data_IF_671911696623
#
_entry.id   IF_671911696623
#
_cell.length_a   1.000
_cell.length_b   1.000
_cell.length_c   1.000
_cell.angle_alpha   90.00
_cell.angle_beta   90.00
_cell.angle_gamma   90.00
#
_symmetry.space_group_name_H-M   'P 1'
#
loop_
_entity.id
_entity.type
_entity.pdbx_description
1 polymer ?
#
# COMPACT_ATOMS: atom_id res chain seq x y z
N UNK A 1 12.43 11.05 1.94
CA UNK A 1 11.15 11.10 3.09
C UNK A 1 11.93 10.82 4.62
N UNK A 2 11.13 11.61 5.48
CA UNK A 2 10.99 11.43 6.30
C UNK A 2 10.33 9.81 7.21
N UNK A 3 10.62 9.29 6.53
CA UNK A 3 9.67 8.13 7.15
C UNK A 3 9.65 7.13 7.95
N UNK A 4 10.88 7.56 8.76
CA UNK A 4 11.28 7.41 9.88
C UNK A 4 10.87 8.04 11.25
N UNK A 5 10.52 9.40 10.73
CA UNK A 5 9.72 10.35 12.24
C UNK A 5 8.16 9.96 12.46
N UNK A 6 8.37 10.70 13.68
CA UNK A 6 6.62 10.18 13.64
C UNK A 6 5.91 11.40 13.03
N UNK A 7 5.09 11.24 12.80
CA UNK A 7 3.99 12.18 12.42
C UNK A 7 4.06 13.54 12.91
N UNK A 8 4.25 13.38 14.38
CA UNK A 8 4.09 15.18 14.98
C UNK A 8 5.71 15.88 14.46
N UNK A 9 6.50 15.04 14.40
CA UNK A 9 7.86 15.40 14.18
C UNK A 9 8.21 15.45 12.88
N UNK A 10 7.66 15.19 11.63
CA UNK A 10 6.98 15.36 10.55
C UNK A 10 7.47 16.91 9.85
N UNK A 11 8.15 17.39 9.42
CA UNK A 11 8.42 18.65 8.58
C UNK A 11 7.02 18.56 7.35
N UNK A 12 6.49 19.97 7.09
CA UNK A 12 5.39 20.33 6.15
C UNK A 12 6.09 19.65 4.39
N UNK A 13 7.65 19.78 4.52
CA UNK A 13 8.46 19.47 3.24
C UNK A 13 8.32 17.48 3.55
N UNK A 14 8.73 17.06 4.00
CA UNK A 14 8.57 15.34 4.52
C UNK A 14 7.27 14.99 4.00
N UNK A 15 6.07 15.81 4.97
CA UNK A 15 4.87 15.32 4.42
C UNK A 15 4.58 15.73 3.14
N UNK A 16 4.65 16.96 2.70
CA UNK A 16 4.84 17.04 1.26
C UNK A 16 5.34 16.11 0.23
N UNK A 17 6.67 15.71 0.57
CA UNK A 17 7.30 14.79 -0.28
C UNK A 17 6.68 13.43 -0.45
N UNK A 18 6.01 12.98 0.76
CA UNK A 18 5.39 11.47 0.68
C UNK A 18 4.41 11.77 0.10
N UNK A 19 3.07 12.87 0.31
CA UNK A 19 2.04 12.74 -0.79
C UNK A 19 2.42 13.00 -2.10
N UNK A 20 3.51 13.59 -2.87
CA UNK A 20 3.94 13.63 -4.08
C UNK A 20 4.32 12.22 -4.99
N UNK A 21 4.97 12.02 -4.03
CA UNK A 21 5.89 10.69 -4.49
C UNK A 21 4.71 9.51 -4.23
N UNK A 22 4.63 8.97 -3.21
CA UNK A 22 3.68 7.83 -3.00
C UNK A 22 1.81 8.29 -3.10
N UNK A 23 1.63 9.20 -3.64
CA UNK A 23 -0.15 9.16 -3.99
C UNK A 23 -0.47 9.81 -5.55
N UNK A 24 0.66 11.12 -5.71
CA UNK A 24 0.00 11.85 -6.91
C UNK A 24 1.06 11.07 -8.12
N UNK A 25 1.47 10.94 -7.41
CA UNK A 25 2.61 10.39 -8.66
C UNK A 25 1.40 9.46 -9.45
N UNK A 26 0.77 8.57 -9.06
CA UNK A 26 -0.69 7.71 -9.96
C UNK A 26 -1.50 8.91 -10.78
N UNK A 27 -2.18 9.48 -10.22
CA UNK A 27 -2.59 10.71 -10.76
C UNK A 27 -2.10 11.62 -11.81
N UNK A 28 -0.81 12.20 -11.72
CA UNK A 28 0.29 12.19 -12.77
C UNK A 28 0.32 11.32 -13.74
N UNK A 29 1.07 10.41 -13.55
CA UNK A 29 1.18 9.37 -14.70
C UNK A 29 0.28 9.14 -15.29
N UNK A 30 -1.33 8.68 -14.70
CA UNK A 30 -2.68 8.30 -15.08
C UNK A 30 -3.23 9.65 -16.29
N UNK A 31 -2.91 10.73 -16.07
CA UNK A 31 -3.36 11.84 -16.51
C UNK A 31 -2.30 12.16 -17.78
N UNK A 32 -1.45 11.49 -17.74
CA UNK A 32 -0.39 11.56 -19.16
C UNK A 32 -0.36 10.22 -20.03
N UNK A 33 -0.25 9.15 -19.33
CA UNK A 33 -0.65 7.39 -20.22
C UNK A 33 -1.76 7.10 -20.36
N UNK A 34 -2.71 7.80 -20.00
CA UNK A 34 -4.52 7.13 -19.89
C UNK A 34 -4.77 7.46 -21.44
N UNK A 35 -4.72 8.93 -22.04
CA UNK A 35 -4.97 9.02 -23.37
C UNK A 35 -4.38 7.60 -24.67
N UNK A 36 -3.29 7.02 -24.56
CA UNK A 36 -2.26 6.37 -24.86
C UNK A 36 -2.64 5.13 -24.60
N UNK A 37 -3.43 4.62 -23.20
CA UNK A 37 -3.64 3.15 -22.60
C UNK A 37 -4.96 3.05 -24.43
N UNK A 38 -4.93 1.13 -24.15
CA UNK A 38 -5.85 0.46 -24.81
C UNK A 38 -7.12 0.23 -24.08
N UNK A 39 -8.22 0.83 -24.84
CA UNK A 39 -9.68 0.47 -23.68
C UNK A 39 -9.55 -0.61 -22.90
N UNK A 40 -10.19 -1.12 -21.82
CA UNK A 40 -10.22 -2.55 -20.83
C UNK A 40 -8.70 -2.47 -20.45
N UNK A 41 -8.01 -1.46 -20.40
CA UNK A 41 -6.51 -1.69 -19.86
C UNK A 41 -6.44 -1.59 -17.99
N UNK A 42 -6.14 -1.68 -17.65
CA UNK A 42 -5.75 -1.94 -15.96
C UNK A 42 -5.20 -1.05 -15.60
N UNK A 43 -5.10 -0.40 -14.72
CA UNK A 43 -3.60 0.68 -14.04
C UNK A 43 -3.54 0.10 -12.23
N UNK A 44 -2.38 -0.47 -11.69
CA UNK A 44 -2.37 -0.92 -10.69
C UNK A 44 -1.78 0.21 -9.57
N UNK A 45 -1.99 0.25 -8.33
CA UNK A 45 -1.39 0.58 -7.38
C UNK A 45 -0.47 0.03 -6.19
N UNK A 46 0.17 0.52 -5.23
CA UNK A 46 0.67 -0.71 -4.15
C UNK A 46 0.79 0.06 -3.30
N UNK A 47 -0.41 -0.02 -1.88
CA UNK A 47 -0.88 0.75 -0.75
C UNK A 47 -0.15 -0.48 0.07
N UNK A 48 -0.42 0.34 1.50
CA UNK A 48 -0.22 -0.75 2.73
C UNK A 48 -1.55 -0.58 3.74
N UNK A 49 -1.53 -1.42 4.32
CA UNK A 49 -2.47 -1.44 5.55
C UNK A 49 -2.46 0.04 6.39
N UNK A 50 -1.29 0.48 6.46
CA UNK A 50 -1.18 1.79 7.29
C UNK A 50 -2.02 2.65 6.80
N UNK A 51 -2.09 2.90 5.29
CA UNK A 51 -3.49 3.80 5.22
C UNK A 51 -5.03 4.25 5.71
N UNK A 52 -4.98 2.76 6.62
CA UNK A 52 -6.47 2.33 7.20
C UNK A 52 -6.32 2.01 8.37
N UNK A 53 -5.16 2.06 9.22
CA UNK A 53 -5.07 1.17 10.25
C UNK A 53 -3.59 1.81 10.90
N UNK A 54 -3.26 1.97 12.01
CA UNK A 54 -2.27 2.45 13.19
C UNK A 54 -1.43 1.40 12.44
N UNK A 55 -0.26 1.55 11.69
CA UNK A 55 1.28 0.89 11.89
C UNK A 55 2.36 1.76 12.63
N UNK A 56 2.31 1.27 13.92
CA UNK A 56 3.61 2.01 14.70
C UNK A 56 5.03 2.03 13.88
N UNK A 57 5.97 3.44 13.91
CA UNK A 57 6.60 2.83 13.23
C UNK A 57 6.99 3.57 11.74
N UNK A 58 5.76 3.56 10.92
CA UNK A 58 5.48 3.75 9.87
C UNK A 58 4.85 5.39 9.63
N UNK A 59 6.16 5.91 9.69
CA UNK A 59 5.93 7.57 9.80
C UNK A 59 6.23 8.37 8.38
N UNK A 60 6.46 9.63 8.95
CA UNK A 60 7.07 10.99 7.93
C UNK A 60 5.69 11.16 7.05
N UNK A 61 4.35 11.08 7.14
CA UNK A 61 3.70 11.33 5.93
C UNK A 61 2.77 10.05 5.38
N UNK A 62 3.94 8.71 5.46
CA UNK A 62 3.46 7.43 4.44
C UNK A 62 1.71 6.79 4.96
N UNK A 63 1.50 7.15 6.17
CA UNK A 63 0.47 6.47 6.42
C UNK A 63 -0.75 7.06 5.45
N UNK A 64 -0.39 8.51 5.67
CA UNK A 64 -1.65 9.69 4.85
C UNK A 64 -1.34 9.41 3.39
N UNK A 65 -0.32 9.24 3.33
CA UNK A 65 -0.51 9.34 1.66
C UNK A 65 -0.48 7.99 0.90
N UNK A 66 -0.58 6.49 1.88
CA UNK A 66 -1.28 5.28 1.27
C UNK A 66 -2.95 5.58 1.76
N UNK A 67 -3.33 6.26 2.33
CA UNK A 67 -4.96 6.52 2.21
C UNK A 67 -5.28 7.32 1.28
N UNK A 68 -4.31 8.59 0.87
CA UNK A 68 -4.34 9.26 -0.23
C UNK A 68 -4.80 8.52 -1.53
N UNK A 69 -3.52 7.73 -1.57
CA UNK A 69 -3.33 6.80 -2.94
C UNK A 69 -4.52 5.43 -3.27
N UNK A 70 -5.75 5.74 -2.19
CA UNK A 70 -6.65 4.56 -1.86
C UNK A 70 -8.31 5.59 -2.05
N UNK A 71 -7.98 6.70 -1.87
CA UNK A 71 -9.01 8.20 -2.24
C UNK A 71 -8.71 8.01 -3.59
N UNK A 72 -7.66 8.72 -4.19
CA UNK A 72 -7.16 8.66 -5.48
C UNK A 72 -7.44 7.72 -6.42
N UNK A 73 -7.23 6.38 -5.95
CA UNK A 73 -7.64 4.74 -6.86
C UNK A 73 -9.09 5.09 -7.13
N UNK A 74 -10.02 5.38 -6.08
CA UNK A 74 -11.50 5.54 -6.39
C UNK A 74 -11.88 6.40 -7.48
N UNK A 75 -10.95 7.78 -7.05
CA UNK A 75 -11.89 8.49 -8.09
C UNK A 75 -11.03 8.82 -9.41
N UNK A 76 -10.43 7.80 -9.41
CA UNK A 76 -9.36 7.77 -11.19
C UNK A 76 -10.02 6.83 -11.03
N UNK A 77 -10.34 5.85 -10.81
CA UNK A 77 -11.56 4.18 -11.39
C UNK A 77 -12.80 5.21 -12.10
N UNK A 78 -13.35 6.26 -11.58
CA UNK A 78 -14.75 6.77 -12.13
C UNK A 78 -14.45 7.55 -13.30
N UNK A 79 -13.03 8.92 -13.23
CA UNK A 79 -12.64 9.23 -14.22
C UNK A 79 -11.79 8.96 -15.53
N UNK A 80 -10.92 7.60 -14.97
CA UNK A 80 -9.98 7.21 -16.06
C UNK A 80 -11.06 5.62 -17.07
N UNK A 81 -11.98 5.57 -16.21
CA UNK A 81 -13.29 4.44 -16.46
C UNK A 81 -13.80 5.44 -17.88
N UNK A 82 -14.27 6.43 -17.71
CA UNK A 82 -15.40 7.29 -18.53
C UNK A 82 -14.70 7.73 -19.29
N UNK A 83 -12.98 8.12 -19.07
CA UNK A 83 -12.45 8.91 -20.28
C UNK A 83 -11.71 8.36 -20.78
N UNK A 84 -11.12 7.49 -20.79
CA UNK A 84 -10.15 6.14 -21.66
C UNK A 84 -10.79 4.73 -21.62
N UNK A 85 -11.63 4.17 -21.00
CA UNK A 85 -12.20 3.00 -20.37
C UNK A 85 -11.20 1.99 -20.02
N UNK A 86 -10.33 2.64 -19.36
CA UNK A 86 -9.55 1.83 -17.99
C UNK A 86 -10.26 1.40 -16.65
N UNK A 87 -9.57 0.57 -16.06
CA UNK A 87 -9.85 0.02 -14.62
C UNK A 87 -8.34 0.32 -14.04
N UNK A 88 -8.96 1.00 -12.40
CA UNK A 88 -7.68 1.61 -11.48
C UNK A 88 -8.40 0.68 -10.04
N UNK A 89 -7.06 0.45 -9.85
CA UNK A 89 -7.09 -0.55 -8.36
C UNK A 89 -5.87 -0.41 -7.71
N UNK A 90 -6.05 -0.90 -6.41
CA UNK A 90 -5.21 -0.88 -6.06
C UNK A 90 -4.62 -2.05 -5.10
N UNK A 91 -3.77 -2.67 -4.63
CA UNK A 91 -3.29 -3.71 -4.31
C UNK A 91 -2.62 -3.16 -2.39
N UNK A 92 -3.06 -3.48 -1.89
CA UNK A 92 -2.80 -3.16 0.03
C UNK A 92 -1.69 -4.79 0.03
N UNK A 93 -0.83 -4.57 0.12
CA UNK A 93 0.14 -5.47 0.28
C UNK A 93 0.79 -5.45 1.61
N UNK A 94 0.86 -7.00 2.17
CA UNK A 94 1.53 -6.95 3.56
C UNK A 94 2.88 -6.69 3.28
N UNK A 95 4.02 -6.75 4.68
CA UNK A 95 5.17 -6.68 4.74
C UNK A 95 5.84 -7.14 3.96
N UNK A 96 6.84 -6.93 2.99
CA UNK A 96 7.78 -7.66 1.93
C UNK A 96 9.51 -6.78 2.66
N UNK A 97 9.85 -7.68 2.45
CA UNK A 97 11.71 -7.82 2.47
C UNK A 97 11.93 -6.80 0.98
N UNK A 98 11.41 -5.38 1.26
CA UNK A 98 12.03 -5.22 -0.46
C UNK A 98 13.01 -3.56 -0.13
N UNK A 99 13.84 -3.19 -0.94
CA UNK A 99 14.53 -1.80 -1.49
C UNK A 99 13.71 -0.57 -0.28
N UNK A 100 12.71 -0.68 -0.50
CA UNK A 100 11.33 0.63 -0.38
C UNK A 100 11.39 0.64 1.07
N UNK A 101 11.09 -0.98 1.68
CA UNK A 101 10.70 -1.65 3.09
C UNK A 101 11.64 -1.36 3.82
N UNK A 102 13.00 -1.62 3.33
CA UNK A 102 14.13 -1.73 4.44
C UNK A 102 14.22 -0.43 4.78
N UNK A 103 14.15 0.56 4.01
CA UNK A 103 14.24 2.13 4.20
C UNK A 103 13.40 2.55 5.37
N UNK A 104 12.27 1.86 5.54
CA UNK A 104 11.98 1.86 6.89
C UNK A 104 12.52 1.63 8.44
N UNK A 105 13.20 0.47 8.67
CA UNK A 105 13.98 -0.21 9.19
C UNK A 105 13.29 -1.05 10.40
N UNK A 106 12.11 -1.52 9.98
CA UNK A 106 11.29 -2.17 10.68
C UNK A 106 11.05 -3.15 9.99
N UNK A 107 11.20 -3.70 8.74
CA UNK A 107 10.37 -4.47 7.75
C UNK A 107 10.62 -6.25 8.31
N UNK A 108 11.67 -6.44 9.23
CA UNK A 108 12.08 -7.78 9.27
C UNK A 108 11.24 -8.23 10.80
N UNK A 109 11.29 -7.13 11.65
CA UNK A 109 10.13 -7.12 12.41
C UNK A 109 8.44 -7.29 12.47
N UNK A 110 8.40 -6.50 11.25
CA UNK A 110 6.68 -6.76 10.49
C UNK A 110 6.60 -7.73 9.87
N UNK A 111 7.34 -8.21 8.94
CA UNK A 111 7.51 -9.28 8.26
C UNK A 111 6.99 -10.88 9.51
N UNK A 112 7.90 -10.72 10.57
CA UNK A 112 7.61 -11.60 11.83
C UNK A 112 6.44 -11.55 12.69
N UNK A 113 6.13 -10.25 12.77
CA UNK A 113 4.56 -10.19 13.48
C UNK A 113 3.60 -10.21 12.82
N UNK A 114 3.65 -10.20 11.09
CA UNK A 114 2.34 -10.27 10.58
C UNK A 114 2.36 -12.38 10.19
N UNK A 115 3.64 -13.10 10.21
CA UNK A 115 3.69 -14.62 9.74
C UNK A 115 2.84 -15.21 11.77
N UNK A 116 2.97 -14.32 12.82
CA UNK A 116 2.59 -15.06 14.15
C UNK A 116 1.06 -14.52 13.85
N UNK A 117 0.48 -13.70 13.20
CA UNK A 117 -0.77 -12.69 13.39
C UNK A 117 -1.43 -13.12 12.50
N UNK A 118 -1.37 -13.64 10.95
CA UNK A 118 -2.52 -13.74 10.16
C UNK A 118 -3.00 -15.23 9.90
N UNK A 119 -4.11 -15.09 9.51
CA UNK A 119 -4.52 -16.22 9.27
C UNK A 119 -3.70 -17.35 9.01
N UNK A 120 -2.75 -16.97 8.01
CA UNK A 120 -1.99 -17.92 6.84
C UNK A 120 -0.79 -17.26 7.47
N UNK A 121 0.43 -18.34 8.49
CA UNK A 121 1.33 -17.78 9.21
C UNK A 121 2.65 -18.34 8.64
N UNK A 122 2.85 -17.64 7.29
CA UNK A 122 3.72 -18.03 6.71
C UNK A 122 4.21 -16.33 6.23
N UNK A 123 5.09 -16.05 5.10
CA UNK A 123 5.89 -15.05 4.89
C UNK A 123 4.93 -14.86 3.96
N UNK A 124 4.72 -13.52 3.73
CA UNK A 124 3.95 -12.78 2.58
C UNK A 124 5.23 -13.05 1.17
N UNK A 125 5.03 -13.58 -0.16
CA UNK A 125 6.12 -13.29 -1.42
C UNK A 125 5.71 -12.23 -2.09
N UNK A 126 6.84 -11.71 -2.66
CA UNK A 126 6.50 -11.27 -3.62
C UNK A 126 5.61 -11.71 -5.05
N UNK A 127 5.98 -12.92 -5.24
CA UNK A 127 4.98 -13.68 -5.76
C UNK A 127 3.53 -13.67 -6.56
N UNK A 128 3.27 -13.88 -4.84
CA UNK A 128 1.64 -13.56 -3.91
C UNK A 128 1.17 -12.58 -4.61
N UNK A 129 1.76 -11.16 -4.37
CA UNK A 129 1.28 -9.87 -4.83
C UNK A 129 1.34 -9.75 -6.20
N UNK A 130 2.26 -10.16 -7.40
CA UNK A 130 2.62 -10.18 -8.64
C UNK A 130 1.61 -11.38 -9.24
N UNK A 131 0.86 -11.75 -8.55
CA UNK A 131 -0.39 -12.53 -8.98
C UNK A 131 -1.65 -12.18 -8.58
N UNK A 132 -1.57 -11.55 -7.82
CA UNK A 132 -3.10 -10.69 -7.59
C UNK A 132 -2.79 -9.23 -8.66
N UNK A 133 -1.75 -8.88 -9.30
CA UNK A 133 -1.63 -8.01 -9.69
C UNK A 133 -1.88 -8.31 -11.24
N UNK A 134 -1.31 -9.39 -11.28
CA UNK A 134 -1.91 -10.40 -12.95
C UNK A 134 -3.24 -10.67 -13.38
N UNK A 135 -3.99 -11.13 -12.53
CA UNK A 135 -5.36 -10.71 -11.88
C UNK A 135 -5.92 -9.62 -12.68
N UNK A 136 -5.41 -8.91 -11.63
CA UNK A 136 -5.99 -7.41 -12.06
C UNK A 136 -5.77 -6.87 -13.09
N UNK A 137 -5.10 -6.99 -14.05
CA UNK A 137 -4.25 -6.48 -15.21
C UNK A 137 -4.96 -7.16 -16.17
N UNK A 138 -5.39 -9.06 -16.00
CA UNK A 138 -5.78 -10.01 -16.91
C UNK A 138 -7.50 -9.14 -17.22
N UNK A 139 -8.07 -10.27 -18.51
CA UNK A 139 -9.63 -10.15 -18.57
C UNK A 139 -10.60 -10.92 -17.56
N UNK A 140 -9.70 -11.29 -16.58
CA UNK A 140 -10.67 -12.25 -15.35
C UNK A 140 -11.25 -10.97 -14.58
N UNK A 141 -10.72 -9.85 -14.36
CA UNK A 141 -11.24 -8.77 -13.68
C UNK A 141 -11.88 -7.66 -13.90
N UNK A 142 -12.41 -8.18 -15.52
CA UNK A 142 -13.41 -6.89 -16.30
C UNK A 142 -13.92 -5.69 -15.46
N UNK A 143 -14.83 -6.46 -14.42
CA UNK A 143 -15.94 -5.89 -13.62
C UNK A 143 -15.53 -5.25 -12.46
N UNK A 144 -13.79 -5.51 -11.90
CA UNK A 144 -12.90 -4.92 -10.67
C UNK A 144 -12.50 -3.48 -11.01
N UNK A 145 -12.88 -2.44 -10.41
CA UNK A 145 -12.37 -1.38 -10.33
C UNK A 145 -12.20 -0.03 -9.50
N UNK A 146 -12.04 0.99 -8.94
CA UNK A 146 -11.92 1.11 -7.72
C UNK A 146 -11.65 0.27 -6.33
N UNK A 147 -11.28 -0.32 -6.32
CA UNK A 147 -11.16 -1.24 -5.21
C UNK A 147 -9.62 -1.35 -4.88
N UNK A 148 -9.74 -1.52 -3.59
CA UNK A 148 -8.07 -2.00 -2.43
C UNK A 148 -8.14 -3.19 -1.94
N UNK A 149 -7.76 -4.25 -2.88
CA UNK A 149 -7.21 -5.90 -2.76
C UNK A 149 -6.10 -5.62 -2.03
N UNK A 150 -6.73 -6.76 -0.95
CA UNK A 150 -5.70 -7.21 0.24
C UNK A 150 -4.79 -8.56 0.08
N UNK A 151 -3.50 -8.19 -0.30
CA UNK A 151 -3.03 -9.67 -0.63
C UNK A 151 -2.00 -9.72 0.88
N UNK A 152 -2.05 -9.98 2.28
CA UNK A 152 -1.25 -9.80 3.01
C UNK A 152 -1.30 -10.79 4.36
N UNK A 153 -1.61 -12.06 3.40
CA UNK A 153 -2.25 -13.42 4.25
C UNK A 153 -3.40 -13.63 4.57
N UNK A 154 -4.04 -12.12 5.18
CA UNK A 154 -5.62 -12.03 5.96
C UNK A 154 -5.31 -11.65 6.80
N UNK A 155 -4.01 -10.59 7.39
CA UNK A 155 -3.73 -9.77 8.72
C UNK A 155 -4.95 -8.74 8.60
N UNK A 156 -5.27 -8.44 7.58
CA UNK A 156 -6.05 -6.70 7.54
C UNK A 156 -7.69 -6.96 8.51
N UNK A 157 -7.62 -8.19 8.32
CA UNK A 157 -8.88 -9.00 8.77
C UNK A 157 -8.71 -8.97 10.61
N UNK A 158 -7.57 -9.14 10.91
CA UNK A 158 -7.18 -9.38 12.43
C UNK A 158 -7.56 -8.36 12.97
N UNK A 159 -8.51 -7.96 14.08
CA UNK A 159 -8.56 -7.17 15.51
C UNK A 159 -8.02 -7.73 16.34
N UNK A 160 -7.13 -8.35 16.46
CA UNK A 160 -6.63 -8.52 17.94
C UNK A 160 -4.55 -9.15 17.55
N UNK A 161 -3.67 -9.31 17.81
CA UNK A 161 -3.09 -10.35 18.21
C UNK A 161 -2.75 -11.12 18.68
N UNK A 162 -2.32 -12.01 18.09
CA UNK A 162 -2.56 -14.37 18.43
C UNK A 162 -0.99 -13.69 19.38
N UNK A 163 -0.12 -13.27 18.90
CA UNK A 163 1.69 -13.26 19.71
C UNK A 163 2.59 -12.16 19.48
N UNK A 164 3.28 -12.14 20.14
CA UNK A 164 4.61 -11.05 19.77
C UNK A 164 6.04 -11.95 19.63
N UNK A 165 6.19 -11.56 18.44
CA UNK A 165 8.08 -12.01 18.30
C UNK A 165 8.56 -11.64 19.64
N UNK A 166 9.21 -12.98 19.80
CA UNK A 166 10.48 -12.50 20.19
C UNK A 166 11.33 -11.59 20.34
N UNK A 167 11.64 -10.54 20.97
CA UNK A 167 12.61 -9.17 21.21
C UNK A 167 11.43 -8.13 20.49
N UNK A 168 10.14 -8.51 19.92
CA UNK A 168 9.52 -7.09 19.46
C UNK A 168 9.70 -5.48 20.21
N UNK A 169 10.35 -4.74 19.18
CA UNK A 169 10.85 -3.46 20.27
C UNK A 169 9.37 -2.89 20.54
N UNK A 170 10.08 -1.89 21.56
CA UNK A 170 8.68 -0.74 21.97
C UNK A 170 9.23 0.14 20.77
N UNK A 171 8.41 0.23 20.22
CA UNK A 171 7.40 0.67 19.30
C UNK A 171 6.43 2.53 19.71
N UNK A 172 6.33 2.68 20.87
CA UNK A 172 5.81 3.88 21.39
C UNK A 172 7.47 4.65 22.24
N UNK A 173 8.83 4.39 21.97
CA UNK A 173 9.81 4.93 22.64
C UNK A 173 10.65 5.65 21.46
N UNK A 174 10.12 5.43 20.41
CA UNK A 174 11.04 6.51 19.13
C UNK A 174 11.01 7.47 19.50
N UNK A 175 11.57 8.14 20.08
CA UNK A 175 11.54 9.72 19.73
C UNK A 175 12.26 9.97 18.34
#
# INVERSE_FOLDING_TARGET
PEVKRQLLDTSRAGYLAALSVSSYSLVSMLAKLGPMMRREGAVISLSYLAGQRVIPGYGGGMSTAKGALESDTRTLAFEAGRRFGVRVNTISAGPLASRAASAIGIVETLVDYYKLNSPLPEALTATEVALAAAFLCSPLSSGITGSTTYVDKGYNAMGMAVAMPPNFPDLTSRT
#
